data_IF_117363333774
#
_entry.id   IF_117363333774
#
_cell.length_a   1.000
_cell.length_b   1.000
_cell.length_c   1.000
_cell.angle_alpha   90.00
_cell.angle_beta   90.00
_cell.angle_gamma   90.00
#
_symmetry.space_group_name_H-M   'P 1'
#
loop_
_entity.id
_entity.type
_entity.pdbx_description
1 polymer ?
#
# COMPACT_ATOMS: atom_id res chain seq x y z
N UNK A 1 -28.10 13.09 -8.79
CA UNK A 1 -27.92 13.82 -10.26
C UNK A 1 -27.43 12.13 -11.24
N UNK A 2 -27.80 12.29 -12.67
CA UNK A 2 -28.36 11.40 -13.40
C UNK A 2 -26.53 11.48 -13.92
N UNK A 3 -26.15 10.20 -13.66
CA UNK A 3 -24.57 9.42 -14.63
C UNK A 3 -25.27 9.40 -15.75
N UNK A 4 -23.72 10.85 -16.75
CA UNK A 4 -23.43 10.44 -18.02
C UNK A 4 -23.20 9.40 -18.36
N UNK A 5 -23.59 8.37 -19.46
CA UNK A 5 -23.11 7.30 -20.24
C UNK A 5 -22.12 7.23 -20.90
N UNK A 6 -20.53 6.74 -20.27
CA UNK A 6 -19.72 6.76 -20.87
C UNK A 6 -19.64 6.95 -22.79
N UNK A 7 -20.65 5.58 -22.96
CA UNK A 7 -21.13 4.97 -24.52
C UNK A 7 -21.54 6.85 -25.23
N UNK A 8 -22.89 7.45 -24.25
CA UNK A 8 -23.48 8.21 -24.68
C UNK A 8 -22.48 9.88 -25.24
N UNK A 9 -21.44 9.53 -23.80
CA UNK A 9 -20.11 10.68 -24.03
C UNK A 9 -19.55 10.69 -25.41
N UNK A 10 -19.08 9.68 -25.65
CA UNK A 10 -18.39 8.93 -26.85
C UNK A 10 -19.19 9.38 -28.42
N UNK A 11 -20.57 8.71 -28.32
CA UNK A 11 -21.48 8.90 -29.59
C UNK A 11 -21.30 10.82 -29.36
N UNK A 12 -21.49 11.32 -28.89
CA UNK A 12 -21.71 12.73 -28.43
C UNK A 12 -20.53 13.45 -29.69
N UNK A 13 -19.19 12.83 -28.82
CA UNK A 13 -18.11 13.34 -29.50
C UNK A 13 -17.88 13.15 -30.87
N UNK A 14 -18.80 12.13 -31.63
CA UNK A 14 -18.34 11.35 -33.07
C UNK A 14 -19.24 12.76 -33.99
N UNK A 15 -20.59 12.73 -32.87
CA UNK A 15 -21.32 13.77 -34.24
C UNK A 15 -21.38 15.39 -33.61
N UNK A 16 -20.55 15.82 -32.52
CA UNK A 16 -19.52 17.09 -32.88
C UNK A 16 -18.56 17.36 -33.71
N UNK A 17 -17.90 15.69 -33.86
CA UNK A 17 -17.27 15.77 -34.81
C UNK A 17 -17.32 16.02 -36.58
N UNK A 18 -18.42 15.94 -36.82
CA UNK A 18 -19.53 15.40 -37.64
C UNK A 18 -18.40 14.30 -38.30
N UNK A 19 -17.99 13.58 -37.44
CA UNK A 19 -17.25 12.24 -38.41
C UNK A 19 -18.63 11.03 -38.62
N UNK A 20 -19.75 10.86 -38.09
CA UNK A 20 -20.79 10.51 -39.02
C UNK A 20 -22.22 11.46 -39.23
N UNK A 21 -23.02 11.22 -39.86
CA UNK A 21 -24.08 11.75 -39.55
C UNK A 21 -25.23 11.27 -38.78
N UNK A 22 -26.41 11.64 -38.46
CA UNK A 22 -27.33 11.19 -37.29
C UNK A 22 -28.17 9.58 -38.09
N UNK A 23 -28.36 9.88 -39.76
CA UNK A 23 -28.94 8.41 -40.27
C UNK A 23 -27.89 7.53 -40.38
N UNK A 24 -26.42 7.59 -40.35
CA UNK A 24 -25.19 6.54 -40.22
C UNK A 24 -25.42 5.94 -39.53
N UNK A 25 -25.05 6.92 -38.16
CA UNK A 25 -25.46 6.56 -36.95
C UNK A 25 -26.45 5.50 -36.96
N UNK A 26 -27.06 6.31 -36.62
CA UNK A 26 -28.65 5.04 -36.42
C UNK A 26 -28.62 3.55 -37.46
N UNK A 27 -28.02 3.55 -38.23
CA UNK A 27 -27.85 2.51 -39.68
C UNK A 27 -26.81 1.39 -38.43
N UNK A 28 -25.56 2.13 -37.94
CA UNK A 28 -24.51 1.37 -37.63
C UNK A 28 -24.71 1.08 -36.40
N UNK A 29 -25.76 1.42 -35.36
CA UNK A 29 -26.21 1.01 -34.06
C UNK A 29 -27.13 -0.07 -34.36
N UNK A 30 -28.30 0.32 -35.46
CA UNK A 30 -29.11 -1.17 -35.42
C UNK A 30 -28.17 -2.48 -35.93
N UNK A 31 -26.95 -2.01 -36.95
CA UNK A 31 -25.95 -3.12 -37.37
C UNK A 31 -25.45 -3.97 -36.04
N UNK A 32 -24.68 -2.82 -34.93
CA UNK A 32 -23.95 -3.36 -34.00
C UNK A 32 -25.50 -4.19 -32.90
N UNK A 33 -26.20 -3.96 -32.87
CA UNK A 33 -27.84 -4.45 -32.00
C UNK A 33 -27.73 -5.79 -32.44
N UNK A 34 -28.12 -6.41 -33.97
CA UNK A 34 -28.48 -7.61 -34.47
C UNK A 34 -26.94 -8.20 -34.38
N UNK A 35 -25.99 -7.96 -33.66
CA UNK A 35 -24.60 -8.55 -33.87
C UNK A 35 -23.72 -9.12 -35.18
N UNK A 36 -23.72 -7.85 -35.77
CA UNK A 36 -23.01 -7.18 -36.97
C UNK A 36 -21.53 -6.93 -36.66
N UNK A 37 -21.53 -6.50 -35.66
CA UNK A 37 -20.02 -6.81 -35.20
C UNK A 37 -19.25 -8.10 -34.35
N UNK A 38 -18.69 -8.80 -35.30
CA UNK A 38 -18.69 -10.45 -34.92
C UNK A 38 -16.88 -10.17 -33.93
N UNK A 39 -16.41 -9.72 -34.42
CA UNK A 39 -14.96 -9.91 -33.40
C UNK A 39 -14.46 -8.36 -33.27
N UNK A 40 -13.75 -7.93 -31.83
CA UNK A 40 -13.43 -6.61 -31.57
C UNK A 40 -12.07 -7.06 -30.51
N UNK A 41 -10.85 -6.55 -30.80
CA UNK A 41 -9.99 -6.07 -29.86
C UNK A 41 -9.29 -5.34 -29.44
N UNK A 42 -9.40 -4.64 -28.33
CA UNK A 42 -8.88 -3.15 -27.82
C UNK A 42 -7.44 -3.54 -27.30
N UNK A 43 -6.42 -2.71 -27.99
CA UNK A 43 -5.39 -2.69 -27.61
C UNK A 43 -4.55 -1.35 -27.24
N UNK A 44 -3.83 -1.08 -26.41
CA UNK A 44 -3.45 0.20 -26.49
C UNK A 44 -3.52 1.34 -27.33
N UNK A 45 -4.24 2.15 -27.20
CA UNK A 45 -4.69 3.31 -28.61
C UNK A 45 -5.04 2.91 -29.57
N UNK A 46 -5.69 1.61 -30.03
CA UNK A 46 -6.27 1.34 -31.12
C UNK A 46 -7.02 0.00 -30.80
N UNK A 47 -8.38 0.26 -31.46
CA UNK A 47 -9.76 -0.62 -31.65
C UNK A 47 -9.83 -1.22 -33.11
N UNK A 48 -9.31 -2.67 -32.78
CA UNK A 48 -9.87 -3.54 -34.49
C UNK A 48 -11.10 -3.65 -34.30
N UNK A 49 -11.56 -4.33 -35.15
CA UNK A 49 -13.09 -4.86 -35.00
C UNK A 49 -13.15 -5.58 -36.74
N UNK A 50 -14.03 -6.40 -36.67
CA UNK A 50 -14.34 -6.86 -38.17
C UNK A 50 -16.02 -7.10 -37.58
N UNK A 51 -16.88 -6.65 -38.72
CA UNK A 51 -17.75 -6.32 -39.45
C UNK A 51 -18.43 -6.95 -40.15
N UNK A 52 -19.56 -7.75 -40.29
CA UNK A 52 -20.13 -7.93 -41.24
C UNK A 52 -20.98 -7.48 -42.35
N UNK A 53 -20.18 -7.40 -43.60
CA UNK A 53 -20.27 -6.91 -45.06
C UNK A 53 -21.37 -7.53 -45.48
N UNK A 54 -21.66 -7.58 -47.03
CA UNK A 54 -23.02 -7.65 -47.75
C UNK A 54 -21.78 -8.66 -48.79
N UNK A 55 -22.52 -9.53 -49.04
CA UNK A 55 -21.26 -11.07 -49.61
C UNK A 55 -20.72 -11.47 -49.43
N UNK A 56 -21.07 -11.94 -47.79
CA UNK A 56 -19.87 -12.93 -46.69
C UNK A 56 -19.04 -12.55 -47.30
N UNK A 57 -18.23 -11.13 -47.29
CA UNK A 57 -17.13 -10.50 -47.11
C UNK A 57 -16.87 -9.65 -45.27
N UNK A 58 -16.49 -10.13 -44.51
CA UNK A 58 -16.36 -9.44 -43.12
C UNK A 58 -15.23 -8.19 -43.62
N UNK A 59 -15.34 -7.16 -42.75
CA UNK A 59 -15.09 -5.67 -43.06
C UNK A 59 -14.12 -5.82 -41.85
N UNK A 60 -12.74 -5.04 -41.95
CA UNK A 60 -11.97 -4.82 -41.00
C UNK A 60 -12.16 -3.65 -40.90
N UNK A 61 -12.64 -2.76 -39.65
CA UNK A 61 -12.55 -1.21 -39.13
C UNK A 61 -11.26 -1.16 -38.19
N UNK A 62 -10.28 -0.32 -38.06
CA UNK A 62 -9.86 0.28 -37.16
C UNK A 62 -9.60 1.57 -36.75
N UNK A 63 -9.95 1.96 -35.71
CA UNK A 63 -10.07 2.89 -34.56
C UNK A 63 -9.14 3.66 -34.34
N UNK A 64 -7.94 4.58 -34.42
CA UNK A 64 -6.49 4.67 -33.93
C UNK A 64 -6.92 5.95 -32.54
N UNK A 65 -6.31 6.08 -31.49
CA UNK A 65 -6.62 7.20 -30.76
C UNK A 65 -5.24 7.62 -30.32
N UNK A 66 -5.21 9.09 -30.15
CA UNK A 66 -3.73 9.89 -30.06
C UNK A 66 -3.79 9.53 -28.39
N UNK A 67 -2.31 9.15 -28.19
CA UNK A 67 -2.09 9.06 -26.76
C UNK A 67 -1.69 10.13 -26.32
N UNK A 68 -1.56 10.04 -24.94
CA UNK A 68 -0.96 11.03 -24.28
C UNK A 68 0.47 10.66 -23.83
N UNK A 69 0.75 11.47 -23.43
CA UNK A 69 2.60 11.61 -23.00
C UNK A 69 3.18 10.94 -22.40
N UNK A 70 3.84 11.02 -21.90
CA UNK A 70 4.41 10.11 -20.75
C UNK A 70 4.52 11.17 -19.09
N UNK A 71 4.79 12.70 -19.68
CA UNK A 71 4.07 14.07 -18.38
C UNK A 71 3.01 13.74 -18.31
N UNK A 72 2.29 13.84 -19.07
CA UNK A 72 0.25 13.57 -19.03
C UNK A 72 -0.14 12.03 -18.02
N UNK A 73 0.51 11.02 -18.63
CA UNK A 73 0.50 10.18 -17.59
C UNK A 73 1.07 10.18 -16.22
N UNK A 74 1.94 11.19 -15.86
CA UNK A 74 2.16 11.47 -14.76
C UNK A 74 1.45 12.25 -13.33
N UNK A 75 0.56 13.16 -14.69
CA UNK A 75 -0.37 14.10 -13.97
C UNK A 75 -1.78 13.12 -13.74
N UNK A 76 -1.78 12.46 -14.70
CA UNK A 76 -3.12 11.56 -14.48
C UNK A 76 -3.25 10.64 -13.20
N UNK A 77 -2.00 10.44 -13.00
CA UNK A 77 -1.64 9.17 -11.78
C UNK A 77 -1.67 10.14 -10.50
N UNK A 78 -0.90 11.15 -10.89
CA UNK A 78 -1.38 12.39 -9.15
C UNK A 78 -2.69 12.82 -8.83
N UNK A 79 -3.39 12.85 -9.87
CA UNK A 79 -4.92 13.02 -10.10
C UNK A 79 -5.74 12.36 -9.41
N UNK A 80 -5.48 10.96 -9.37
CA UNK A 80 -6.03 9.56 -9.16
C UNK A 80 -5.62 9.60 -7.77
N UNK A 81 -4.30 9.66 -7.52
CA UNK A 81 -3.96 9.23 -6.27
C UNK A 81 -4.78 10.07 -4.76
N UNK A 82 -4.78 11.42 -5.39
CA UNK A 82 -5.74 12.40 -4.68
C UNK A 82 -6.77 12.05 -3.66
N UNK A 83 -7.63 10.76 -4.52
CA UNK A 83 -8.44 9.98 -3.97
C UNK A 83 -8.43 8.67 -3.67
N UNK A 84 -8.66 8.37 -2.55
CA UNK A 84 -8.96 7.00 -2.36
C UNK A 84 -9.97 5.98 -2.80
N UNK A 85 -10.97 6.97 -2.55
CA UNK A 85 -12.94 7.30 -3.52
C UNK A 85 -12.28 6.45 -5.01
N UNK A 86 -11.67 7.45 -5.43
CA UNK A 86 -11.80 7.78 -7.29
C UNK A 86 -11.08 6.44 -7.53
N UNK A 87 -9.69 5.98 -6.42
CA UNK A 87 -9.29 4.41 -7.00
C UNK A 87 -9.59 3.24 -6.56
N UNK A 88 -11.10 3.82 -5.65
CA UNK A 88 -11.41 2.20 -5.43
C UNK A 88 -12.57 2.49 -6.82
N UNK A 89 -13.14 3.53 -7.05
CA UNK A 89 -14.18 3.47 -8.60
C UNK A 89 -13.41 2.97 -9.25
N UNK A 90 -12.49 3.05 -9.52
CA UNK A 90 -11.40 2.55 -10.93
C UNK A 90 -11.24 1.21 -10.60
N UNK A 91 -10.72 0.68 -9.54
CA UNK A 91 -10.53 -0.59 -9.11
C UNK A 91 -12.05 -1.62 -9.55
N UNK A 92 -13.03 -1.16 -9.22
CA UNK A 92 -14.28 -1.38 -9.80
C UNK A 92 -15.31 -1.46 -10.70
N UNK A 93 -14.11 -1.09 -11.70
CA UNK A 93 -14.45 -0.98 -13.21
C UNK A 93 -15.20 0.73 -13.47
N UNK A 94 -15.44 1.92 -12.57
CA UNK A 94 -15.87 2.75 -12.84
C UNK A 94 -15.25 3.71 -13.19
N UNK A 95 -15.84 4.63 -13.81
CA UNK A 95 -14.56 6.40 -14.03
C UNK A 95 -15.57 7.54 -13.62
N UNK A 96 -15.02 7.86 -12.32
CA UNK A 96 -16.23 8.70 -11.63
C UNK A 96 -16.17 10.31 -12.58
N UNK A 97 -16.83 10.59 -13.01
CA UNK A 97 -17.45 11.93 -13.14
C UNK A 97 -16.63 13.43 -13.15
N UNK A 98 -16.22 13.00 -11.77
CA UNK A 98 -15.64 14.23 -10.83
C UNK A 98 -14.11 14.00 -11.20
N UNK A 99 -13.77 12.72 -11.56
CA UNK A 99 -12.17 12.73 -11.86
C UNK A 99 -12.21 13.36 -13.34
N UNK A 100 -12.92 12.68 -14.25
CA UNK A 100 -12.98 13.34 -15.37
C UNK A 100 -12.68 14.94 -15.80
N UNK A 101 -13.36 15.57 -15.27
CA UNK A 101 -13.67 16.90 -15.02
C UNK A 101 -12.24 17.89 -14.55
N UNK A 102 -11.86 17.41 -13.33
CA UNK A 102 -10.59 17.34 -12.75
C UNK A 102 -9.41 17.74 -14.31
N UNK A 103 -9.30 16.02 -14.69
CA UNK A 103 -8.75 16.02 -15.57
C UNK A 103 -8.83 16.65 -17.16
N UNK A 104 -9.76 16.83 -17.34
CA UNK A 104 -9.91 18.37 -18.52
C UNK A 104 -9.06 19.59 -17.91
N UNK A 105 -9.54 19.95 -16.43
CA UNK A 105 -8.83 20.82 -16.18
C UNK A 105 -7.17 21.15 -16.53
N UNK A 106 -7.15 20.21 -16.50
CA UNK A 106 -5.13 19.82 -16.27
C UNK A 106 -4.96 19.40 -18.07
N UNK A 107 -5.93 19.52 -18.80
CA UNK A 107 -5.67 19.25 -20.37
C UNK A 107 -5.19 17.52 -20.49
N UNK A 108 -5.46 16.46 -19.74
CA UNK A 108 -5.17 15.26 -19.75
C UNK A 108 -6.72 14.66 -19.86
N UNK A 109 -7.46 14.75 -20.84
CA UNK A 109 -8.49 14.01 -20.98
C UNK A 109 -8.65 12.76 -21.37
N UNK A 110 -9.30 12.14 -20.68
CA UNK A 110 -8.96 10.46 -21.40
C UNK A 110 -10.20 10.68 -22.40
N UNK A 111 -11.33 10.94 -22.21
CA UNK A 111 -12.00 11.42 -23.23
C UNK A 111 -11.81 11.69 -24.52
N UNK A 112 -11.35 10.89 -25.43
CA UNK A 112 -10.75 11.29 -26.54
C UNK A 112 -11.77 12.30 -27.42
N UNK A 113 -11.29 13.42 -27.67
CA UNK A 113 -11.77 14.35 -28.65
C UNK A 113 -11.67 13.77 -30.08
N UNK A 114 -12.52 15.04 -31.04
CA UNK A 114 -12.48 14.37 -32.25
C UNK A 114 -11.33 14.28 -33.35
N UNK A 115 -10.26 15.46 -32.89
CA UNK A 115 -8.97 15.57 -33.38
C UNK A 115 -8.38 14.65 -32.98
N UNK A 116 -8.61 13.64 -31.61
CA UNK A 116 -8.04 12.63 -31.09
C UNK A 116 -7.91 11.21 -31.70
N UNK A 117 -8.91 11.15 -32.55
CA UNK A 117 -9.50 10.13 -33.37
C UNK A 117 -9.28 9.90 -34.51
N UNK A 118 -8.70 8.45 -35.46
CA UNK A 118 -8.87 7.91 -36.76
C UNK A 118 -9.70 7.27 -36.53
N UNK A 119 -10.17 6.97 -38.30
CA UNK A 119 -11.15 6.06 -37.99
C UNK A 119 -11.53 5.12 -39.57
N UNK A 120 -10.75 4.11 -39.85
CA UNK A 120 -10.65 3.38 -41.28
C UNK A 120 -11.41 2.24 -41.18
N UNK A 121 -11.75 1.89 -42.29
CA UNK A 121 -12.46 0.14 -42.65
C UNK A 121 -12.01 -0.15 -44.20
N UNK A 122 -12.02 -1.26 -44.47
CA UNK A 122 -11.52 -2.36 -45.89
C UNK A 122 -12.86 -1.91 -46.47
N UNK A 123 -13.40 -1.52 -46.44
CA UNK A 123 -14.85 -1.11 -47.35
C UNK A 123 -14.96 -0.44 -48.24
N UNK A 124 -13.76 0.80 -48.45
CA UNK A 124 -13.48 1.35 -49.40
C UNK A 124 -14.19 2.78 -49.64
N UNK A 125 -15.13 3.00 -48.48
CA UNK A 125 -16.06 4.18 -47.95
C UNK A 125 -15.26 5.03 -46.76
N UNK A 126 -15.14 6.60 -47.36
CA UNK A 126 -14.63 6.92 -46.41
C UNK A 126 -15.63 6.75 -44.37
N UNK A 127 -14.60 6.85 -43.50
CA UNK A 127 -15.28 7.15 -42.29
C UNK A 127 -16.88 7.67 -42.15
N UNK A 128 -17.10 8.71 -42.44
CA UNK A 128 -18.27 9.30 -42.15
C UNK A 128 -19.71 8.84 -42.91
N UNK A 129 -19.15 7.86 -43.77
CA UNK A 129 -20.41 7.61 -44.90
C UNK A 129 -20.28 5.61 -44.49
N UNK A 130 -19.63 5.11 -43.58
CA UNK A 130 -19.25 3.67 -43.78
C UNK A 130 -20.08 3.70 -42.27
N UNK A 131 -21.25 2.69 -42.85
CA UNK A 131 -21.81 1.86 -41.54
C UNK A 131 -20.77 0.97 -40.58
N UNK A 132 -19.83 0.34 -41.71
CA UNK A 132 -19.33 -0.65 -40.70
C UNK A 132 -18.48 0.08 -39.42
N UNK A 133 -18.34 1.12 -39.93
CA UNK A 133 -17.07 1.98 -39.52
C UNK A 133 -18.05 2.91 -37.92
N UNK A 134 -19.71 3.19 -38.33
CA UNK A 134 -20.73 3.90 -37.42
C UNK A 134 -20.88 2.43 -36.40
N UNK A 135 -21.06 1.46 -36.88
CA UNK A 135 -21.07 0.03 -36.00
C UNK A 135 -19.78 -0.17 -35.02
N UNK A 136 -18.72 -0.21 -35.37
CA UNK A 136 -17.76 -0.40 -34.40
C UNK A 136 -17.75 0.67 -33.57
N UNK A 137 -17.80 1.77 -33.85
CA UNK A 137 -17.62 3.17 -32.90
C UNK A 137 -18.96 2.67 -31.87
N UNK A 138 -19.99 2.35 -32.46
CA UNK A 138 -21.17 2.56 -31.46
C UNK A 138 -21.22 1.05 -30.46
N UNK A 139 -20.72 -0.03 -30.71
CA UNK A 139 -20.28 -1.09 -30.26
C UNK A 139 -19.25 -0.65 -29.42
N UNK A 140 -17.86 0.24 -29.34
CA UNK A 140 -17.63 0.64 -28.62
C UNK A 140 -18.01 1.54 -27.71
N UNK A 141 -18.72 1.88 -27.96
CA UNK A 141 -19.92 2.71 -27.04
C UNK A 141 -20.49 1.90 -26.05
N UNK A 142 -21.10 1.08 -25.94
CA UNK A 142 -21.50 -0.33 -25.14
C UNK A 142 -20.37 -0.88 -24.52
N UNK A 143 -19.54 -0.87 -25.06
CA UNK A 143 -17.97 -1.52 -24.28
C UNK A 143 -17.38 -0.44 -23.35
N UNK A 144 -18.20 1.18 -23.58
CA UNK A 144 -17.37 1.92 -22.56
C UNK A 144 -18.50 2.13 -21.41
N UNK A 145 -19.80 1.72 -21.31
CA UNK A 145 -20.75 1.55 -20.69
C UNK A 145 -20.51 0.54 -19.76
N UNK A 146 -20.15 -0.39 -20.11
CA UNK A 146 -19.86 -1.66 -19.28
C UNK A 146 -18.31 -1.17 -18.98
N UNK A 147 -17.42 -0.91 -19.19
CA UNK A 147 -16.14 -0.72 -18.46
C UNK A 147 -15.82 0.74 -18.62
N UNK A 148 -16.00 1.94 -18.08
CA UNK A 148 -15.32 3.10 -18.43
C UNK A 148 -13.93 3.44 -18.56
N UNK A 149 -13.16 2.77 -17.29
CA UNK A 149 -11.81 2.43 -17.54
C UNK A 149 -10.60 1.85 -18.62
N UNK A 150 -12.07 1.34 -20.00
CA UNK A 150 -10.94 1.39 -20.84
C UNK A 150 -10.90 2.73 -21.48
N UNK A 151 -11.39 3.78 -21.14
CA UNK A 151 -10.73 5.28 -20.97
C UNK A 151 -9.37 5.35 -21.72
N UNK A 152 -8.63 4.86 -20.56
CA UNK A 152 -7.28 4.49 -20.36
C UNK A 152 -6.44 3.55 -21.40
N UNK A 153 -7.01 2.81 -21.39
CA UNK A 153 -6.38 1.85 -22.67
C UNK A 153 -6.49 2.56 -24.06
N UNK A 154 -7.49 3.24 -24.38
CA UNK A 154 -8.06 3.95 -25.36
C UNK A 154 -6.79 5.12 -25.70
N UNK A 155 -6.40 5.89 -24.70
CA UNK A 155 -5.28 6.92 -24.53
C UNK A 155 -4.23 5.94 -24.20
N UNK A 156 -3.82 4.74 -24.40
CA UNK A 156 -2.45 4.35 -24.13
C UNK A 156 -1.81 4.21 -23.13
N UNK A 157 -2.44 3.99 -22.33
CA UNK A 157 -2.00 3.60 -20.70
C UNK A 157 -2.48 2.10 -20.57
N UNK A 158 -1.76 1.69 -19.40
CA UNK A 158 -2.22 0.36 -18.53
C UNK A 158 -3.29 0.78 -17.39
N UNK A 159 -4.16 0.13 -17.73
CA UNK A 159 -4.89 0.03 -16.47
C UNK A 159 -4.54 -0.32 -15.26
N UNK A 160 -3.60 -1.70 -14.92
CA UNK A 160 -2.86 -1.97 -14.06
C UNK A 160 -1.60 -0.98 -13.43
N UNK A 161 -0.91 -0.18 -14.36
CA UNK A 161 0.40 0.74 -14.21
C UNK A 161 -0.92 2.06 -13.64
N UNK A 162 -1.67 2.30 -13.82
CA UNK A 162 -2.36 3.04 -13.05
C UNK A 162 -2.73 2.94 -11.58
N UNK A 163 -3.09 1.44 -11.51
CA UNK A 163 -3.58 1.04 -10.28
C UNK A 163 -2.38 0.59 -9.91
N UNK A 164 -1.13 0.38 -9.87
CA UNK A 164 -0.26 0.03 -9.18
C UNK A 164 0.82 0.28 -8.55
N UNK A 165 0.89 2.29 -9.10
CA UNK A 165 1.26 3.26 -7.82
C UNK A 165 0.36 3.48 -6.59
N UNK A 166 -1.02 2.85 -6.31
CA UNK A 166 -1.88 3.63 -5.87
C UNK A 166 -2.67 2.79 -4.35
N UNK A 167 -2.10 1.33 -4.31
CA UNK A 167 -2.46 0.75 -3.31
C UNK A 167 -1.34 0.84 -2.67
N UNK A 168 -0.90 0.95 -1.32
CA UNK A 168 0.38 0.99 -0.63
C UNK A 168 0.99 -0.45 -0.87
N UNK A 169 2.09 -0.43 -1.26
CA UNK A 169 2.65 -1.93 -1.78
C UNK A 169 3.15 -3.27 -0.33
N UNK A 170 1.58 -3.76 -0.02
CA UNK A 170 1.65 -5.39 0.70
C UNK A 170 1.59 -6.19 -0.33
N UNK A 171 2.56 -6.59 -0.55
CA UNK A 171 2.47 -7.90 -1.65
C UNK A 171 2.85 -7.66 -2.77
N UNK A 172 4.04 -7.72 -3.54
CA UNK A 172 4.41 -7.66 -4.68
C UNK A 172 4.75 -9.55 -4.52
N UNK A 173 4.02 -10.08 -5.35
CA UNK A 173 4.40 -11.10 -5.49
C UNK A 173 2.73 -12.32 -6.48
N UNK A 174 2.23 -12.30 -7.68
CA UNK A 174 2.19 -13.27 -8.02
C UNK A 174 1.78 -12.76 -9.67
N UNK A 175 2.75 -12.36 -10.90
CA UNK A 175 1.39 -12.88 -11.94
C UNK A 175 1.07 -13.94 -12.08
N UNK A 176 -0.55 -14.16 -12.48
CA UNK A 176 -1.31 -15.26 -13.57
C UNK A 176 -1.91 -14.83 -14.33
N UNK A 177 -2.45 -15.03 -15.43
CA UNK A 177 -2.91 -14.53 -16.51
C UNK A 177 -4.62 -15.14 -16.21
N UNK A 178 -5.13 -14.47 -17.05
CA UNK A 178 -6.89 -14.42 -17.36
C UNK A 178 -7.25 -15.62 -17.75
N UNK A 179 -8.14 -15.84 -17.22
CA UNK A 179 -9.12 -16.81 -17.87
C UNK A 179 -10.46 -17.21 -16.52
N UNK A 180 -11.56 -16.47 -17.42
CA UNK A 180 -12.51 -16.40 -16.71
C UNK A 180 -13.63 -17.52 -16.04
N UNK A 181 -14.48 -17.11 -14.71
CA UNK A 181 -15.32 -17.75 -14.97
C UNK A 181 -15.49 -19.53 -14.50
N UNK A 182 -15.22 -19.68 -13.77
CA UNK A 182 -15.04 -20.96 -13.13
C UNK A 182 -14.96 -21.04 -11.72
N UNK A 183 -15.56 -21.21 -10.49
CA UNK A 183 -15.08 -20.99 -9.33
C UNK A 183 -14.06 -22.12 -8.95
N UNK A 184 -12.92 -21.79 -8.34
CA UNK A 184 -11.57 -22.74 -8.25
C UNK A 184 -12.47 -23.87 -6.73
N UNK A 185 -12.00 -24.83 -7.49
CA UNK A 185 -11.96 -25.66 -6.60
C UNK A 185 -11.20 -25.21 -5.06
N UNK A 186 -11.01 -25.72 -4.10
CA UNK A 186 -10.31 -24.97 -2.94
C UNK A 186 -8.65 -25.39 -3.22
N UNK A 187 -7.76 -25.04 -2.77
CA UNK A 187 -6.35 -25.16 -3.00
C UNK A 187 -6.59 -26.47 -2.42
N UNK A 188 -7.32 -26.84 -1.30
CA UNK A 188 -6.85 -28.06 -0.27
C UNK A 188 -7.56 -29.15 -0.89
N UNK A 189 -6.91 -30.49 -1.39
CA UNK A 189 -7.45 -31.53 -2.05
C UNK A 189 -8.61 -32.10 -1.56
N UNK A 190 -10.23 -32.16 -1.64
CA UNK A 190 -10.83 -32.78 -1.42
C UNK A 190 -11.86 -31.76 -0.40
N UNK A 191 -11.47 -30.66 -0.07
CA UNK A 191 -12.55 -29.53 0.34
C UNK A 191 -12.97 -29.11 -0.74
N UNK A 192 -15.16 -28.69 -0.65
CA UNK A 192 -15.44 -28.19 -1.48
C UNK A 192 -15.22 -26.74 -1.53
N UNK A 193 -16.12 -25.82 -2.55
CA UNK A 193 -15.75 -24.65 -2.50
C UNK A 193 -16.30 -24.19 -1.47
N UNK A 194 -15.51 -22.79 -1.04
CA UNK A 194 -16.12 -22.11 0.29
C UNK A 194 -17.61 -21.81 0.42
N UNK A 195 -18.41 -21.79 1.40
CA UNK A 195 -19.58 -21.44 1.33
C UNK A 195 -19.70 -19.52 1.09
N UNK A 196 -20.20 -19.20 -0.07
CA UNK A 196 -19.83 -18.01 -0.54
C UNK A 196 -21.67 -17.57 -0.22
N UNK A 197 -21.29 -16.15 -0.31
CA UNK A 197 -22.71 -14.93 -0.37
C UNK A 197 -22.44 -14.65 -1.70
N UNK A 198 -23.61 -13.98 -2.47
CA UNK A 198 -23.53 -12.93 -3.61
C UNK A 198 -23.20 -11.68 -3.03
N UNK A 199 -22.60 -11.14 -3.87
CA UNK A 199 -22.07 -9.94 -3.29
C UNK A 199 -22.91 -8.49 -2.95
N UNK A 200 -23.70 -8.20 -3.69
CA UNK A 200 -25.31 -7.74 -3.37
C UNK A 200 -26.29 -8.22 -2.36
N UNK A 201 -25.99 -9.62 -1.72
CA UNK A 201 -26.74 -10.07 -0.73
C UNK A 201 -25.95 -9.46 0.50
N UNK A 202 -24.32 -9.99 0.34
CA UNK A 202 -23.70 -9.44 1.59
C UNK A 202 -23.29 -7.67 1.68
N UNK A 203 -23.59 -7.36 0.59
CA UNK A 203 -23.75 -5.60 0.85
C UNK A 203 -25.34 -5.00 1.71
N UNK A 204 -26.55 -5.97 1.54
CA UNK A 204 -27.56 -5.21 1.82
C UNK A 204 -27.81 -6.00 3.62
N UNK A 205 -27.01 -6.84 4.44
CA UNK A 205 -26.86 -7.11 5.19
C UNK A 205 -25.96 -6.42 6.38
N UNK A 206 -26.97 -5.73 7.23
CA UNK A 206 -26.71 -5.09 8.26
C UNK A 206 -25.30 -5.73 8.75
N UNK A 207 -23.94 -5.44 8.75
CA UNK A 207 -23.01 -6.18 10.10
C UNK A 207 -23.70 -5.94 10.80
N UNK A 208 -23.34 -7.34 11.89
CA UNK A 208 -24.19 -7.51 13.01
C UNK A 208 -22.99 -6.61 13.93
N UNK A 209 -23.18 -6.20 15.36
CA UNK A 209 -22.30 -5.52 15.87
C UNK A 209 -21.08 -6.63 15.99
N UNK A 210 -19.94 -5.89 15.40
CA UNK A 210 -19.06 -7.22 16.24
C UNK A 210 -19.03 -7.32 17.43
N UNK A 211 -18.47 -8.92 17.43
CA UNK A 211 -18.84 -9.29 18.94
C UNK A 211 -17.99 -8.16 19.61
N UNK A 212 -17.90 -7.29 20.67
CA UNK A 212 -17.23 -6.80 21.52
C UNK A 212 -15.93 -7.69 21.83
N UNK A 213 -15.75 -8.99 22.67
CA UNK A 213 -14.62 -9.83 22.93
C UNK A 213 -14.99 -10.67 21.55
N UNK A 214 -13.69 -10.65 20.80
CA UNK A 214 -13.62 -11.86 19.41
C UNK A 214 -12.66 -12.92 20.12
N UNK A 215 -12.59 -12.71 21.24
CA UNK A 215 -11.53 -13.98 22.00
C UNK A 215 -10.55 -13.34 21.79
N UNK A 216 -9.77 -13.27 22.82
CA UNK A 216 -7.98 -13.26 22.66
C UNK A 216 -8.46 -14.48 21.92
N UNK A 217 -7.80 -14.97 20.47
CA UNK A 217 -7.43 -16.25 19.94
C UNK A 217 -6.32 -16.39 20.80
N UNK A 218 -6.01 -17.92 21.09
CA UNK A 218 -5.21 -18.20 21.79
C UNK A 218 -4.57 -17.92 20.59
N UNK A 219 -3.13 -17.46 20.84
CA UNK A 219 -1.88 -17.09 19.93
C UNK A 219 -1.52 -18.44 20.15
N UNK A 220 -0.85 -19.82 19.03
CA UNK A 220 -0.75 -20.89 19.03
C UNK A 220 0.45 -20.97 19.95
N UNK A 221 0.58 -21.44 21.33
CA UNK A 221 1.82 -21.54 22.02
C UNK A 221 3.57 -20.92 21.45
N UNK A 222 3.58 -21.81 20.28
CA UNK A 222 4.79 -21.31 19.02
C UNK A 222 4.28 -21.42 17.81
N UNK A 223 5.35 -21.09 17.05
CA UNK A 223 5.15 -21.46 16.03
C UNK A 223 4.92 -22.81 15.66
N UNK A 224 4.71 -23.36 14.38
CA UNK A 224 4.71 -24.81 14.00
C UNK A 224 5.89 -24.87 13.33
N UNK A 225 6.63 -25.60 14.11
CA UNK A 225 8.56 -26.00 13.07
C UNK A 225 8.27 -27.03 12.91
N UNK A 226 7.81 -26.57 11.26
CA UNK A 226 8.34 -27.91 9.92
C UNK A 226 9.88 -27.42 9.57
N UNK A 227 10.68 -26.78 10.16
CA UNK A 227 11.69 -25.85 9.70
C UNK A 227 12.47 -26.87 9.09
N UNK A 228 12.64 -26.42 7.83
CA UNK A 228 13.85 -27.28 6.60
C UNK A 228 15.24 -26.52 6.87
N UNK A 229 16.06 -26.82 7.61
CA UNK A 229 17.44 -26.25 7.49
C UNK A 229 17.73 -25.40 6.53
N UNK A 230 18.35 -23.97 7.29
CA UNK A 230 18.33 -22.94 7.10
C UNK A 230 19.99 -22.83 5.75
N UNK A 231 19.41 -22.25 4.58
CA UNK A 231 20.99 -22.17 3.82
C UNK A 231 22.01 -21.84 4.75
N UNK A 232 23.11 -22.53 4.83
CA UNK A 232 24.35 -22.39 5.53
C UNK A 232 25.16 -20.95 5.08
N UNK A 233 25.05 -20.04 4.32
CA UNK A 233 25.48 -18.73 3.90
C UNK A 233 24.43 -17.88 4.87
N UNK A 234 23.50 -18.53 5.55
CA UNK A 234 22.49 -17.04 6.22
C UNK A 234 23.43 -16.70 7.59
N UNK A 235 24.34 -17.52 7.79
CA UNK A 235 25.09 -17.02 9.32
C UNK A 235 24.23 -18.10 10.50
N UNK A 236 23.16 -18.61 10.73
CA UNK A 236 22.56 -19.42 12.08
C UNK A 236 22.39 -20.33 11.00
N UNK A 237 21.70 -21.96 12.40
CA UNK A 237 21.22 -23.12 11.83
C UNK A 237 19.97 -23.20 12.28
N UNK A 238 19.65 -24.34 12.00
CA UNK A 238 18.35 -24.48 12.37
C UNK A 238 17.42 -24.19 13.98
N UNK A 239 18.77 -24.18 15.02
CA UNK A 239 17.94 -23.51 16.15
C UNK A 239 17.85 -22.01 16.25
N UNK A 240 18.56 -21.67 15.62
CA UNK A 240 18.58 -20.18 15.24
C UNK A 240 17.58 -19.70 14.75
N UNK A 241 16.99 -19.64 13.84
CA UNK A 241 16.01 -20.08 13.17
C UNK A 241 14.85 -20.14 13.77
N UNK A 242 14.44 -21.17 14.38
CA UNK A 242 13.38 -21.23 15.52
C UNK A 242 13.35 -19.79 16.60
N UNK A 243 14.46 -19.53 17.20
CA UNK A 243 14.70 -18.65 18.51
C UNK A 243 14.43 -17.51 17.28
N UNK A 244 14.86 -17.02 15.63
CA UNK A 244 14.10 -16.04 15.06
C UNK A 244 12.66 -15.89 15.11
N UNK A 245 12.33 -17.05 14.50
CA UNK A 245 10.25 -17.08 14.36
C UNK A 245 9.91 -16.85 15.53
N UNK A 246 10.83 -17.45 16.57
CA UNK A 246 9.85 -17.50 17.91
C UNK A 246 10.06 -15.88 18.39
N UNK A 247 11.04 -15.41 18.02
CA UNK A 247 10.94 -13.71 18.59
C UNK A 247 10.20 -12.87 17.26
N UNK A 248 10.06 -13.27 16.19
CA UNK A 248 9.28 -12.37 15.46
C UNK A 248 7.46 -12.77 15.74
N UNK A 249 7.19 -14.09 15.62
CA UNK A 249 6.07 -14.62 16.31
C UNK A 249 5.81 -13.43 18.06
N UNK A 250 6.59 -13.58 18.87
CA UNK A 250 6.17 -12.67 20.11
C UNK A 250 6.21 -11.49 19.50
N UNK A 251 6.86 -10.42 19.04
CA UNK A 251 6.39 -9.35 18.61
C UNK A 251 5.55 -9.16 17.73
N UNK A 252 5.36 -9.72 17.23
CA UNK A 252 3.92 -9.19 16.18
C UNK A 252 2.56 -9.50 17.07
N UNK A 253 2.75 -10.54 18.03
CA UNK A 253 1.71 -10.98 19.50
C UNK A 253 1.59 -9.22 19.94
N UNK A 254 2.64 -8.71 20.30
CA UNK A 254 3.21 -7.18 21.52
C UNK A 254 2.57 -5.98 20.25
N UNK A 255 2.83 -6.45 19.15
CA UNK A 255 1.70 -5.44 18.43
C UNK A 255 0.34 -5.26 18.51
N UNK A 256 -0.34 -6.49 18.27
CA UNK A 256 -1.37 -6.62 18.46
C UNK A 256 -2.26 -5.98 19.46
N UNK A 257 -1.59 -6.11 20.80
CA UNK A 257 -2.12 -5.63 21.89
C UNK A 257 -1.54 -4.08 22.74
N UNK A 258 -0.88 -3.11 21.08
CA UNK A 258 -0.59 -2.00 21.41
C UNK A 258 -1.08 -1.12 20.61
N UNK A 259 -1.59 0.47 21.26
CA UNK A 259 -2.45 1.31 20.59
C UNK A 259 -1.52 2.03 19.60
N UNK A 260 0.08 2.20 19.06
CA UNK A 260 0.29 2.17 18.48
C UNK A 260 1.49 1.03 18.26
N UNK A 261 1.23 0.19 16.79
CA UNK A 261 1.64 -1.24 16.47
C UNK A 261 2.91 -1.07 15.95
N UNK A 262 3.33 -0.11 14.82
CA UNK A 262 4.06 0.55 14.43
C UNK A 262 5.45 0.99 15.04
N UNK A 263 5.26 2.28 15.75
CA UNK A 263 6.01 2.85 16.75
C UNK A 263 6.71 1.76 17.76
N UNK A 264 5.88 0.36 17.89
CA UNK A 264 6.32 -0.74 19.11
C UNK A 264 6.56 -2.13 18.65
N UNK A 265 6.74 -1.77 17.09
CA UNK A 265 7.70 -2.64 16.36
C UNK A 265 8.97 -3.46 16.37
N UNK A 266 9.69 -2.42 17.00
CA UNK A 266 11.45 -2.20 17.05
C UNK A 266 11.77 -2.75 16.11
N UNK A 267 11.24 -3.12 14.94
CA UNK A 267 12.17 -3.03 13.57
C UNK A 267 12.72 -2.55 13.32
N UNK A 268 13.10 -0.81 13.78
CA UNK A 268 14.10 0.21 13.13
C UNK A 268 15.02 0.29 14.45
N UNK A 269 15.04 -0.65 15.77
CA UNK A 269 16.23 -0.79 16.28
C UNK A 269 17.53 -1.07 15.65
N UNK A 270 18.77 -0.81 16.24
CA UNK A 270 19.63 -1.15 15.84
C UNK A 270 19.88 -2.40 16.42
N UNK A 271 21.26 -3.16 15.81
CA UNK A 271 21.54 -4.62 16.01
C UNK A 271 22.02 -4.65 17.24
N UNK A 272 22.40 -3.57 18.05
CA UNK A 272 23.14 -3.53 19.38
C UNK A 272 21.66 -3.42 20.29
N UNK A 273 20.89 -2.17 20.25
CA UNK A 273 19.69 -2.41 21.46
C UNK A 273 18.91 -3.44 21.05
N UNK A 274 18.52 -4.34 19.43
CA UNK A 274 18.12 -5.72 19.30
C UNK A 274 18.84 -6.61 20.03
N UNK A 275 19.94 -6.60 20.11
CA UNK A 275 20.53 -7.84 21.02
C UNK A 275 20.14 -7.65 22.38
N UNK A 276 20.53 -6.69 22.91
CA UNK A 276 19.58 -6.15 24.49
C UNK A 276 18.25 -6.86 24.91
N UNK A 277 17.29 -6.25 23.48
CA UNK A 277 16.03 -6.96 23.77
C UNK A 277 16.06 -8.24 23.62
N UNK A 278 16.61 -9.09 22.71
CA UNK A 278 16.58 -10.66 22.29
C UNK A 278 17.17 -11.14 23.91
N UNK A 279 17.87 -10.67 24.51
CA UNK A 279 18.74 -11.18 25.90
C UNK A 279 17.51 -11.21 27.15
N UNK A 280 16.96 -9.89 26.98
CA UNK A 280 15.87 -9.90 28.41
C UNK A 280 14.67 -10.29 27.65
N UNK A 281 14.51 -11.05 26.76
CA UNK A 281 13.60 -12.07 26.37
C UNK A 281 14.05 -13.19 26.39
N UNK A 282 14.90 -13.87 27.33
CA UNK A 282 15.52 -15.13 27.03
C UNK A 282 16.13 -15.56 25.88
N UNK A 283 16.14 -14.77 24.59
CA UNK A 283 16.61 -15.28 23.32
C UNK A 283 18.11 -15.55 22.63
N UNK A 284 18.52 -14.52 23.49
CA UNK A 284 19.81 -14.66 22.95
C UNK A 284 20.61 -14.86 24.56
N UNK A 285 21.96 -14.55 24.43
CA UNK A 285 23.14 -15.15 25.54
C UNK A 285 23.41 -13.75 25.72
N UNK A 286 23.86 -13.64 26.90
CA UNK A 286 24.84 -12.24 27.59
C UNK A 286 26.00 -11.79 26.75
N UNK A 287 26.75 -13.29 26.55
CA UNK A 287 28.04 -13.65 26.00
C UNK A 287 27.88 -12.88 24.50
N UNK A 288 27.01 -13.31 24.34
CA UNK A 288 26.78 -12.52 22.35
C UNK A 288 26.73 -11.32 22.41
N UNK A 289 26.03 -11.05 23.25
CA UNK A 289 25.39 -8.79 23.54
C UNK A 289 26.84 -9.00 23.85
N UNK A 290 27.48 -9.03 24.22
CA UNK A 290 28.73 -8.21 25.05
C UNK A 290 29.57 -8.12 23.80
N UNK A 291 29.63 -9.21 22.89
CA UNK A 291 30.48 -9.45 21.78
C UNK A 291 29.57 -8.01 20.86
N UNK A 292 28.37 -8.19 20.54
CA UNK A 292 27.84 -7.14 19.75
C UNK A 292 28.14 -6.11 19.76
N UNK A 293 28.00 -5.67 20.94
CA UNK A 293 28.30 -4.79 21.73
C UNK A 293 29.72 -3.65 21.74
N UNK A 294 30.65 -5.01 21.93
CA UNK A 294 32.38 -4.73 22.38
C UNK A 294 31.85 -3.93 24.05
N UNK A 295 31.32 -4.72 24.82
CA UNK A 295 31.46 -4.22 26.05
C UNK A 295 32.11 -5.66 26.87
N UNK A 296 31.88 -5.08 28.42
CA UNK A 296 32.26 -6.31 29.05
C UNK A 296 30.83 -7.07 29.59
N UNK A 297 30.82 -8.64 29.21
CA UNK A 297 29.92 -9.33 29.85
C UNK A 297 28.90 -9.05 31.27
N UNK A 298 29.92 -8.53 32.51
CA UNK A 298 29.19 -7.55 33.48
C UNK A 298 28.34 -6.33 33.38
N UNK A 299 28.56 -5.25 31.97
CA UNK A 299 27.64 -4.77 31.63
C UNK A 299 26.33 -5.16 30.99
N UNK A 300 25.84 -6.15 30.66
CA UNK A 300 24.86 -6.85 29.90
C UNK A 300 23.97 -6.90 30.90
N UNK A 301 24.29 -7.01 31.84
CA UNK A 301 23.01 -7.27 32.95
C UNK A 301 22.03 -6.00 33.21
N UNK A 302 23.08 -4.66 33.23
CA UNK A 302 22.13 -3.45 33.37
C UNK A 302 22.12 -2.67 32.13
N UNK A 303 22.08 -3.27 30.96
CA UNK A 303 21.54 -3.21 29.96
C UNK A 303 20.43 -3.62 29.81
N UNK A 304 19.78 -5.30 29.94
CA UNK A 304 19.21 -5.84 30.27
C UNK A 304 17.51 -4.74 31.34
N UNK A 305 18.29 -4.78 31.99
CA UNK A 305 17.43 -4.02 33.43
C UNK A 305 17.21 -2.96 32.60
N UNK A 306 17.92 -1.69 32.07
CA UNK A 306 17.84 -0.57 31.16
C UNK A 306 16.36 -1.11 30.49
N UNK A 307 16.47 -1.77 29.14
CA UNK A 307 15.76 -1.97 28.21
C UNK A 307 14.39 -2.69 28.97
N UNK A 308 13.98 -3.19 30.67
CA UNK A 308 13.23 -3.65 31.28
C UNK A 308 12.57 -2.42 31.00
N UNK A 309 13.15 -1.09 32.37
CA UNK A 309 12.52 -0.02 32.62
C UNK A 309 12.15 1.21 31.40
N UNK A 310 13.46 1.42 30.35
CA UNK A 310 13.20 2.49 29.76
C UNK A 310 12.89 2.06 27.98
N UNK A 311 13.19 1.02 27.56
CA UNK A 311 13.15 0.41 26.32
C UNK A 311 14.68 0.98 25.93
N UNK A 312 14.21 1.08 24.23
CA UNK A 312 15.61 1.52 23.52
C UNK A 312 16.12 2.76 24.18
N UNK A 313 14.93 3.84 24.40
CA UNK A 313 15.89 5.16 25.17
C UNK A 313 16.81 4.35 26.56
N UNK A 314 16.52 3.81 27.48
CA UNK A 314 17.54 3.34 28.65
C UNK A 314 18.66 2.75 27.75
N UNK A 315 18.73 1.68 26.59
CA UNK A 315 19.81 1.26 26.32
C UNK A 315 21.21 2.24 25.64
N UNK A 316 20.23 2.99 24.90
CA UNK A 316 20.66 4.36 23.84
C UNK A 316 21.87 4.91 24.86
N UNK A 317 21.15 5.68 26.49
CA UNK A 317 21.92 6.63 26.79
C UNK A 317 22.78 6.20 27.80
N UNK A 318 22.61 4.80 27.92
CA UNK A 318 24.46 4.25 28.87
C UNK A 318 25.16 3.47 27.69
N UNK A 319 24.78 3.08 26.35
CA UNK A 319 25.84 3.02 25.11
C UNK A 319 26.26 4.23 24.66
N UNK A 320 25.50 5.07 23.97
CA UNK A 320 26.00 5.67 23.06
C UNK A 320 25.50 7.24 24.21
N UNK A 321 26.30 7.32 25.26
CA UNK A 321 25.94 8.91 26.16
C UNK A 321 26.18 10.00 25.40
N UNK A 322 25.17 11.27 25.36
CA UNK A 322 25.85 12.56 24.40
C UNK A 322 25.55 13.77 25.49
N UNK A 323 26.18 14.81 25.29
CA UNK A 323 25.92 15.84 25.73
C UNK A 323 24.51 16.36 25.37
N UNK A 324 24.08 17.14 26.04
CA UNK A 324 22.85 17.97 26.39
C UNK A 324 23.20 19.24 25.87
N UNK A 325 21.83 19.77 24.46
CA UNK A 325 21.70 21.11 24.38
C UNK A 325 21.77 21.99 25.35
N UNK A 326 21.90 23.27 25.39
CA UNK A 326 22.15 24.56 26.34
C UNK A 326 20.57 24.71 26.30
N UNK A 327 19.41 24.37 25.14
CA UNK A 327 18.24 24.47 25.30
C UNK A 327 17.46 22.86 26.46
N UNK A 328 18.04 21.70 25.89
CA UNK A 328 17.75 21.03 27.27
C UNK A 328 18.16 20.83 28.33
N UNK A 329 18.98 21.53 28.35
CA UNK A 329 19.85 21.94 29.55
C UNK A 329 18.62 23.29 30.57
N UNK A 330 18.25 23.85 29.82
CA UNK A 330 17.27 24.71 30.23
C UNK A 330 16.12 24.00 30.56
N UNK A 331 15.35 22.93 29.61
CA UNK A 331 14.46 22.74 30.28
C UNK A 331 14.26 21.68 31.39
N UNK A 332 15.52 21.52 31.38
CA UNK A 332 15.75 20.56 33.01
C UNK A 332 15.72 21.23 33.69
N UNK A 333 16.39 22.68 34.26
CA UNK A 333 16.60 23.27 35.23
C UNK A 333 14.96 24.33 35.75
N UNK A 334 14.21 24.45 34.55
CA UNK A 334 13.45 25.00 34.89
C UNK A 334 12.15 24.17 35.72
N UNK A 335 12.71 22.92 35.55
CA UNK A 335 12.08 21.79 36.71
C UNK A 335 12.34 21.59 37.52
N UNK A 336 13.81 21.30 37.63
CA UNK A 336 14.70 20.66 39.11
C UNK A 336 14.89 22.32 39.79
N UNK A 337 14.64 21.73 41.16
CA UNK A 337 14.80 22.81 41.82
C UNK A 337 16.36 22.94 42.55
N UNK A 338 16.90 21.61 42.26
CA UNK A 338 18.38 21.49 42.73
C UNK A 338 19.14 21.85 41.85
N UNK A 339 20.68 22.28 41.52
CA UNK A 339 21.62 22.61 41.21
C UNK A 339 21.65 21.37 39.60
N UNK A 340 21.75 21.96 38.43
CA UNK A 340 21.54 21.37 37.23
C UNK A 340 23.08 21.18 36.46
N UNK A 341 24.01 20.20 36.56
CA UNK A 341 25.44 20.24 36.26
C UNK A 341 25.27 19.48 34.78
N UNK A 342 26.39 20.54 33.63
CA UNK A 342 26.25 19.65 32.09
C UNK A 342 27.29 18.54 32.57
N UNK A 343 27.60 17.82 31.94
CA UNK A 343 28.47 16.58 31.84
C UNK A 343 28.50 16.38 29.70
N UNK A 344 29.65 15.50 29.93
CA UNK A 344 29.86 15.09 28.38
C UNK A 344 28.40 14.08 28.45
N UNK A 345 28.11 13.41 28.83
CA UNK A 345 26.95 12.07 29.17
C UNK A 345 26.17 12.57 29.34
N UNK A 346 25.76 13.89 29.88
CA UNK A 346 24.67 14.43 30.47
C UNK A 346 24.21 15.44 31.40
N UNK A 347 23.11 15.53 32.15
CA UNK A 347 23.33 16.25 33.58
C UNK A 347 23.37 15.67 34.78
N UNK A 348 23.81 16.05 35.32
CA UNK A 348 23.97 15.50 37.12
C UNK A 348 23.18 16.46 38.13
N UNK A 349 22.08 16.36 38.80
CA UNK A 349 21.36 16.29 39.30
C UNK A 349 21.55 16.56 40.95
N UNK A 350 20.83 17.15 41.87
CA UNK A 350 20.65 16.19 43.25
C UNK A 350 21.01 15.40 43.78
N UNK A 351 21.52 14.81 44.65
CA UNK A 351 21.41 13.39 45.00
C UNK A 351 22.12 12.18 44.20
N UNK A 352 23.41 13.02 43.08
CA UNK A 352 24.32 12.44 42.58
C UNK A 352 23.24 11.44 41.29
N UNK A 353 22.53 11.95 41.80
CA UNK A 353 21.23 11.36 39.58
C UNK A 353 21.94 12.01 38.67
N UNK A 354 21.68 10.84 37.64
CA UNK A 354 22.15 11.60 36.62
C UNK A 354 20.91 11.80 35.72
N UNK A 355 20.72 12.73 34.91
CA UNK A 355 19.69 12.49 33.21
C UNK A 355 20.23 12.62 32.03
N UNK A 356 19.72 12.12 31.34
CA UNK A 356 20.16 11.70 30.04
C UNK A 356 19.37 12.23 28.98
N UNK A 357 19.37 12.50 27.76
CA UNK A 357 18.34 12.29 26.74
C UNK A 357 18.27 11.39 25.25
N UNK A 358 17.66 10.65 25.55
CA UNK A 358 17.88 9.94 24.25
C UNK A 358 17.64 10.77 22.86
N UNK A 359 17.99 10.02 21.88
CA UNK A 359 17.15 10.82 20.45
C UNK A 359 16.23 10.49 19.79
N UNK A 360 14.99 9.76 20.85
CA UNK A 360 13.80 9.67 20.04
C UNK A 360 12.76 10.61 21.56
N UNK A 361 13.69 11.33 21.99
CA UNK A 361 13.83 12.63 22.98
C UNK A 361 13.39 12.33 24.31
N UNK A 362 13.58 10.68 24.47
CA UNK A 362 12.60 10.90 26.17
C UNK A 362 14.09 11.10 26.98
N UNK A 363 13.53 11.50 28.16
CA UNK A 363 14.31 11.62 29.25
C UNK A 363 14.37 10.70 30.17
N UNK A 364 15.94 10.15 30.69
CA UNK A 364 16.04 8.74 31.43
C UNK A 364 17.06 9.66 32.68
N UNK A 365 16.34 8.69 33.74
CA UNK A 365 16.66 9.52 34.88
C UNK A 365 17.53 7.83 35.70
N UNK A 366 18.48 8.00 35.92
CA UNK A 366 19.61 7.26 36.25
C UNK A 366 20.44 7.57 37.62
N UNK A 367 20.45 6.82 38.43
CA UNK A 367 21.87 6.71 39.58
C UNK A 367 22.86 5.95 39.68
N UNK A 368 23.28 5.85 40.48
CA UNK A 368 24.65 5.10 40.27
C UNK A 368 24.41 3.35 41.43
N UNK A 369 24.84 2.41 40.73
CA UNK A 369 24.70 1.12 41.47
C UNK A 369 25.90 1.12 42.82
N UNK A 370 25.33 -0.30 43.54
CA UNK A 370 26.77 -1.19 44.13
C UNK A 370 27.79 -1.38 43.53
N UNK A 371 27.77 -1.15 42.35
CA UNK A 371 28.74 -2.13 41.15
C UNK A 371 30.23 -0.53 40.78
N UNK A 372 29.09 0.30 40.67
CA UNK A 372 29.37 2.17 40.43
C UNK A 372 29.15 1.95 38.89
N UNK A 373 28.49 1.42 38.50
CA UNK A 373 27.95 1.48 36.92
C UNK A 373 26.49 2.58 37.09
N UNK A 374 25.93 2.85 36.29
CA UNK A 374 24.34 3.36 36.43
C UNK A 374 23.21 2.54 35.77
N UNK A 375 22.25 2.38 36.62
CA UNK A 375 20.97 2.30 36.14
C UNK A 375 19.39 2.97 36.11
N UNK A 376 18.72 2.85 35.29
CA UNK A 376 17.82 3.52 35.16
C UNK A 376 17.11 3.28 36.49
N UNK A 377 16.11 4.61 36.84
CA UNK A 377 15.47 4.51 37.35
C UNK A 377 13.92 4.85 36.89
N UNK A 378 13.78 5.95 36.46
CA UNK A 378 12.57 6.48 35.30
C UNK A 378 12.95 6.61 34.04
N UNK A 379 11.87 7.34 33.69
CA UNK A 379 11.54 7.43 32.10
C UNK A 379 10.27 8.26 31.37
N UNK A 380 10.79 9.17 31.21
CA UNK A 380 9.58 10.45 30.69
C UNK A 380 9.72 11.16 29.44
N UNK A 381 8.60 11.15 28.55
CA UNK A 381 8.44 12.45 27.84
C UNK A 381 8.79 13.88 28.00
N UNK A 382 8.42 14.35 29.67
CA UNK A 382 8.98 15.43 29.53
C UNK A 382 9.68 15.21 30.83
N UNK A 383 10.68 16.22 31.51
CA UNK A 383 11.46 15.97 32.51
C UNK A 383 10.26 16.17 33.75
N UNK A 384 9.37 17.23 33.75
CA UNK A 384 8.65 17.34 34.81
C UNK A 384 7.76 16.33 35.38
N UNK A 385 7.76 14.81 34.26
CA UNK A 385 7.42 13.40 34.55
C UNK A 385 8.09 12.76 35.41
N UNK A 386 9.40 13.17 35.56
CA UNK A 386 10.52 12.67 36.31
C UNK A 386 10.53 12.40 37.50
N UNK A 387 10.66 11.00 38.48
CA UNK A 387 10.30 10.50 39.84
C UNK A 387 11.57 10.92 40.66
N UNK A 388 11.86 12.43 40.19
CA UNK A 388 13.15 13.38 40.83
C UNK A 388 13.92 12.97 42.29
#
# INVERSE_FOLDING_TARGET
>A
MARTSWGAAWVEQLVLGNTFDGPELARGRGLAARGGVVDVSIEPAAVAATVRGRAAADRRVRIGFRRLSDEQWSTVRSVVARSSRTVASMLDGDLPTELHDQLVDVGCTLLPGVRDVSIDCSCGNLAESCVHAAAACCHLAGELDRDPVLLVTLRGGDRSEILAGLVPTGAAGRRRGGGGGAQRMSAIGGRGPDPGVPAAAAWKRRPADLPVDFGRRRLPDGPRSGVVAPPADLGFDAVGLERLVADAAARAASCLDASDPVAESGLDLDGGVDAVRRCAAGRLGASTVAEVLGCDRSSVDGLVDAWRHAGSAGVEVLTRPRRMSDSELALLADVIEDDVRSRSTGAVIGGGRQVRRSTDGSWVLLAGDAEGGLRVIDVASCPGDLDL
#
